data_IF_887065065390
#
_entry.id   IF_887065065390
#
_cell.length_a   1.000
_cell.length_b   1.000
_cell.length_c   1.000
_cell.angle_alpha   90.00
_cell.angle_beta   90.00
_cell.angle_gamma   90.00
#
_symmetry.space_group_name_H-M   'P 1'
#
loop_
_entity.id
_entity.type
_entity.pdbx_description
1 polymer ?
#
# COMPACT_ATOMS: atom_id res chain seq x y z
N UNK A 1 -13.81 15.37 6.70
CA UNK A 1 -12.30 15.03 6.08
C UNK A 1 -11.34 14.39 6.64
N UNK A 2 -11.51 12.86 6.69
CA UNK A 2 -9.91 12.01 6.89
C UNK A 2 -9.04 12.39 5.86
N UNK A 3 -8.30 12.88 6.37
CA UNK A 3 -6.89 12.80 5.23
C UNK A 3 -6.14 11.27 5.50
N UNK A 4 -6.46 11.02 3.68
CA UNK A 4 -6.09 9.95 3.16
C UNK A 4 -4.49 9.70 3.21
N UNK A 5 -3.85 9.82 4.11
CA UNK A 5 -2.46 9.46 4.41
C UNK A 5 -2.09 8.40 5.69
N UNK A 6 -3.35 7.61 6.60
CA UNK A 6 -3.23 6.99 7.42
C UNK A 6 -3.05 5.10 6.55
N UNK A 7 -3.37 5.23 5.32
CA UNK A 7 -3.61 3.66 4.91
C UNK A 7 -2.30 3.97 4.03
N UNK A 8 -1.63 4.67 3.64
CA UNK A 8 -0.36 4.63 2.79
C UNK A 8 0.90 4.69 4.07
N UNK A 9 0.86 4.99 5.43
CA UNK A 9 1.68 5.19 6.11
C UNK A 9 1.91 2.70 6.35
N UNK A 10 0.45 2.34 6.41
CA UNK A 10 0.54 0.74 6.45
C UNK A 10 1.27 0.19 5.86
N UNK A 11 1.05 0.48 4.46
CA UNK A 11 1.85 -0.53 3.28
C UNK A 11 3.47 -0.61 3.35
N UNK A 12 3.88 0.79 3.19
CA UNK A 12 5.20 1.10 3.50
C UNK A 12 6.04 0.39 4.55
N UNK A 13 5.21 0.85 5.85
CA UNK A 13 5.39 -0.45 7.25
C UNK A 13 5.55 -1.22 7.14
N UNK A 14 4.75 -2.16 6.39
CA UNK A 14 4.78 -3.66 5.97
C UNK A 14 5.69 -4.10 5.21
N UNK A 15 6.11 -3.27 4.27
CA UNK A 15 7.12 -3.28 4.09
C UNK A 15 8.77 -3.99 4.68
N UNK A 16 8.67 -3.15 5.39
CA UNK A 16 9.87 -2.55 6.51
C UNK A 16 9.93 -3.95 7.55
N UNK A 17 8.41 -4.47 8.04
CA UNK A 17 8.01 -5.29 8.67
C UNK A 17 8.65 -6.67 8.12
N UNK A 18 8.05 -7.00 7.03
CA UNK A 18 8.49 -8.07 5.84
C UNK A 18 9.56 -8.38 5.97
N UNK A 19 10.49 -7.11 5.41
CA UNK A 19 11.82 -6.88 5.80
C UNK A 19 12.85 -7.83 6.66
N UNK A 20 11.90 -7.18 7.69
CA UNK A 20 13.00 -7.42 8.99
C UNK A 20 12.17 -8.41 9.58
N UNK A 21 11.63 -9.43 9.27
CA UNK A 21 10.93 -10.45 10.32
C UNK A 21 10.96 -11.29 9.25
N UNK A 22 10.81 -11.94 7.57
CA UNK A 22 11.06 -12.27 6.48
C UNK A 22 11.79 -12.17 5.42
N UNK A 23 13.17 -12.18 5.79
CA UNK A 23 14.03 -11.38 4.89
C UNK A 23 14.79 -12.75 3.87
N UNK A 24 14.17 -14.08 4.33
CA UNK A 24 14.17 -14.96 3.10
C UNK A 24 13.28 -15.04 2.09
N UNK A 25 12.14 -13.72 2.11
CA UNK A 25 11.16 -13.84 0.87
C UNK A 25 11.23 -12.77 0.41
N UNK A 26 11.59 -12.99 -0.75
CA UNK A 26 12.45 -11.73 -1.87
C UNK A 26 11.43 -11.03 -2.46
N UNK A 27 10.91 -9.62 -2.41
CA UNK A 27 9.72 -8.93 -2.80
C UNK A 27 9.08 -9.81 -2.39
N UNK A 28 8.25 -9.95 -1.06
CA UNK A 28 7.27 -10.39 -0.23
C UNK A 28 5.73 -9.22 -0.33
N UNK A 29 6.75 -8.09 -0.49
CA UNK A 29 5.79 -6.78 -0.76
C UNK A 29 4.97 -6.57 -1.72
N UNK A 30 5.97 -7.24 -3.12
CA UNK A 30 5.48 -6.96 -4.42
C UNK A 30 4.07 -8.26 -4.25
N UNK A 31 3.99 -9.15 -4.24
CA UNK A 31 3.23 -10.35 -4.01
C UNK A 31 1.91 -9.80 -2.90
N UNK A 32 2.09 -8.67 -1.85
CA UNK A 32 0.78 -8.30 -1.25
C UNK A 32 0.53 -7.32 -1.82
N UNK A 33 1.02 -6.40 -2.70
CA UNK A 33 0.47 -5.34 -3.86
C UNK A 33 0.01 -6.09 -4.66
N UNK A 34 0.50 -7.15 -5.08
CA UNK A 34 -0.65 -8.01 -6.53
C UNK A 34 -1.61 -8.11 -5.84
N UNK A 35 -1.84 -9.07 -4.80
CA UNK A 35 -2.82 -9.49 -4.40
C UNK A 35 -4.55 -8.36 -3.62
N UNK A 36 -3.09 -7.19 -3.40
CA UNK A 36 -4.17 -5.79 -3.25
C UNK A 36 -4.85 -5.19 -4.27
N UNK A 37 -3.97 -5.43 -5.15
CA UNK A 37 -5.03 -4.64 -6.78
C UNK A 37 -6.05 -6.15 -7.08
N UNK A 38 -5.46 -6.95 -7.15
CA UNK A 38 -6.52 -7.98 -7.60
C UNK A 38 -7.90 -8.11 -6.94
N UNK A 39 -7.46 -7.84 -5.48
CA UNK A 39 -8.91 -7.96 -4.62
C UNK A 39 -9.55 -6.78 -4.96
N UNK A 40 -9.11 -5.06 -5.52
CA UNK A 40 -10.56 -4.21 -5.89
C UNK A 40 -10.80 -4.85 -7.19
N UNK A 41 -10.37 -5.61 -7.99
CA UNK A 41 -10.57 -5.85 -9.14
C UNK A 41 -11.78 -6.77 -9.19
N UNK A 42 -11.85 -7.96 -8.36
CA UNK A 42 -12.24 -9.32 -7.83
C UNK A 42 -13.64 -8.33 -7.10
N UNK A 43 -13.71 -7.40 -6.12
CA UNK A 43 -14.72 -6.98 -5.57
C UNK A 43 -15.45 -6.15 -5.50
N UNK A 44 -14.60 -5.11 -6.57
CA UNK A 44 -15.25 -3.89 -7.28
C UNK A 44 -15.24 -2.60 -6.13
N UNK A 45 -15.07 -1.61 -6.41
CA UNK A 45 -14.74 -0.21 -5.87
C UNK A 45 -15.07 -0.61 -4.77
N UNK A 46 -14.60 -0.09 -3.70
CA UNK A 46 -15.07 0.22 -2.24
C UNK A 46 -16.13 1.27 -2.41
N UNK A 47 -17.27 0.74 -1.36
CA UNK A 47 -18.31 1.91 -1.15
C UNK A 47 -17.77 3.29 -0.72
N UNK A 48 -18.63 4.43 -1.29
CA UNK A 48 -18.44 5.45 -0.65
C UNK A 48 -19.04 5.36 1.27
N UNK A 49 -18.01 6.00 2.05
CA UNK A 49 -18.85 6.03 3.82
C UNK A 49 -18.84 6.83 3.81
N UNK A 50 -19.21 7.49 4.67
CA UNK A 50 -19.66 8.66 5.67
C UNK A 50 -18.44 9.52 5.64
N UNK A 51 -17.20 8.87 5.51
CA UNK A 51 -16.36 10.07 5.66
C UNK A 51 -15.87 9.98 4.26
N UNK A 52 -16.45 9.59 3.08
CA UNK A 52 -16.05 9.93 1.79
C UNK A 52 -15.54 8.84 1.33
N UNK A 53 -15.20 8.90 0.01
CA UNK A 53 -14.52 8.07 -0.98
C UNK A 53 -13.12 7.96 -0.48
N UNK A 54 -12.79 6.33 -0.74
CA UNK A 54 -11.60 6.06 0.40
C UNK A 54 -11.32 5.65 -1.60
N UNK A 55 -9.34 6.16 -1.57
CA UNK A 55 -8.52 6.05 -2.62
C UNK A 55 -8.66 4.28 -3.12
N UNK A 56 -8.73 4.39 -4.62
CA UNK A 56 -8.75 2.97 -5.24
C UNK A 56 -7.30 2.30 -4.93
N UNK A 57 -7.22 1.03 -4.98
CA UNK A 57 -5.90 0.37 -4.64
C UNK A 57 -4.69 0.48 -5.33
N UNK A 58 -5.44 1.61 -6.60
CA UNK A 58 -4.19 1.57 -8.14
C UNK A 58 -3.82 2.94 -7.39
N UNK A 59 -4.34 3.94 -6.68
CA UNK A 59 -3.97 5.50 -6.27
C UNK A 59 -3.60 5.28 -5.24
N UNK A 60 -3.47 4.20 -4.11
CA UNK A 60 -2.67 3.78 -2.99
C UNK A 60 -1.45 3.51 -3.63
N UNK A 61 -1.43 2.70 -4.39
CA UNK A 61 -0.11 1.71 -4.97
C UNK A 61 1.18 2.80 -5.75
N UNK A 62 0.08 3.89 -6.62
CA UNK A 62 1.02 4.90 -7.14
C UNK A 62 1.68 5.67 -5.95
N UNK A 63 1.04 6.00 -4.95
CA UNK A 63 1.46 6.84 -3.74
C UNK A 63 2.84 6.17 -3.18
N UNK A 64 2.54 4.84 -3.21
CA UNK A 64 3.34 4.16 -2.02
C UNK A 64 4.51 4.58 -3.50
N UNK A 65 4.82 4.22 -4.58
CA UNK A 65 5.69 4.14 -5.34
C UNK A 65 6.85 5.52 -5.06
N UNK A 66 5.87 6.55 -5.06
CA UNK A 66 6.11 7.94 -5.23
C UNK A 66 6.80 8.07 -3.73
N UNK A 67 6.61 7.31 -2.41
CA UNK A 67 7.06 7.83 -0.87
C UNK A 67 8.44 7.11 -1.08
N UNK A 68 8.26 5.32 -1.63
CA UNK A 68 9.53 4.94 -1.69
C UNK A 68 10.66 5.51 -2.51
N UNK A 69 10.52 6.20 -3.62
CA UNK A 69 11.30 7.05 -4.75
C UNK A 69 12.01 8.30 -3.81
N UNK A 70 11.19 8.92 -2.89
CA UNK A 70 12.27 10.52 -2.33
C UNK A 70 12.50 9.69 -0.69
N UNK A 71 12.11 8.61 -0.08
CA UNK A 71 12.45 7.90 1.18
C UNK A 71 13.55 7.20 1.07
N UNK A 72 15.23 8.07 0.59
CA UNK A 72 16.86 7.64 0.26
C UNK A 72 16.65 6.55 1.33
N UNK A 73 16.10 5.06 0.92
CA UNK A 73 17.93 4.39 2.52
C UNK A 73 19.13 4.89 2.10
N UNK A 74 19.32 5.65 3.54
CA UNK A 74 21.26 5.60 3.51
C UNK A 74 22.17 4.48 3.98
N UNK A 75 22.03 3.85 2.59
CA UNK A 75 23.07 2.60 3.16
C UNK A 75 24.27 3.10 3.34
#
# INVERSE_FOLDING_TARGET
MLNGLEILIDLHVLDEILGASHPHWEGAIDRVLDGYLAAEEKLGPAPVLQGGAVPSAREVHTRLEDIRTRVRYHG
#
